data_IF_293759837913
#
_entry.id   IF_293759837913
#
_cell.length_a   1.000
_cell.length_b   1.000
_cell.length_c   1.000
_cell.angle_alpha   90.00
_cell.angle_beta   90.00
_cell.angle_gamma   90.00
#
_symmetry.space_group_name_H-M   'P 1'
#
loop_
_entity.id
_entity.type
_entity.pdbx_description
1 polymer ?
#
# COMPACT_ATOMS: atom_id res chain seq x y z
N UNK A 1 2.05 -15.14 0.66
CA UNK A 1 2.60 -15.08 1.83
C UNK A 1 2.08 -13.35 2.60
N UNK A 2 2.92 -12.65 1.87
CA UNK A 2 2.84 -11.16 2.51
C UNK A 2 1.44 -10.67 1.80
N UNK A 3 0.67 -10.54 0.63
CA UNK A 3 -1.03 -10.20 0.49
C UNK A 3 -1.57 -10.52 1.74
N UNK A 4 -1.45 -11.69 1.89
CA UNK A 4 -2.59 -12.45 3.25
C UNK A 4 -1.88 -11.58 4.25
N UNK A 5 -0.70 -11.39 4.62
CA UNK A 5 -0.13 -10.91 6.00
C UNK A 5 -1.20 -9.07 6.25
N UNK A 6 -0.96 -8.43 5.09
CA UNK A 6 -1.33 -7.07 4.99
C UNK A 6 -3.02 -7.13 4.62
N UNK A 7 -3.33 -8.50 4.18
CA UNK A 7 -4.43 -8.33 4.16
C UNK A 7 -5.22 -8.81 5.61
N UNK A 8 -4.68 -9.91 6.25
CA UNK A 8 -5.02 -9.90 7.64
C UNK A 8 -4.71 -8.68 8.28
N UNK A 9 -4.30 -7.76 8.39
CA UNK A 9 -4.07 -6.11 8.89
C UNK A 9 -4.97 -5.25 9.18
N UNK A 10 -5.45 -5.10 7.97
CA UNK A 10 -6.51 -4.54 7.57
C UNK A 10 -7.46 -5.12 7.92
N UNK A 11 -7.82 -6.19 7.79
CA UNK A 11 -9.32 -6.81 8.21
C UNK A 11 -9.63 -6.89 9.72
N UNK A 12 -8.29 -6.88 10.64
CA UNK A 12 -7.95 -6.96 11.99
C UNK A 12 -8.41 -4.93 12.20
N UNK A 13 -7.87 -4.09 11.05
CA UNK A 13 -8.02 -2.74 11.61
C UNK A 13 -9.87 -2.96 11.34
N UNK A 14 -10.33 -3.41 10.51
CA UNK A 14 -11.54 -3.21 9.90
C UNK A 14 -12.72 -3.45 11.01
N UNK A 15 -12.60 -4.97 11.73
CA UNK A 15 -13.32 -5.46 12.64
C UNK A 15 -13.05 -4.61 14.05
N UNK A 16 -11.71 -4.26 14.62
CA UNK A 16 -11.49 -3.42 15.62
C UNK A 16 -12.60 -2.02 15.70
N UNK A 17 -12.58 -1.57 14.50
CA UNK A 17 -13.32 -0.15 14.31
C UNK A 17 -14.64 -0.29 14.29
N UNK A 18 -15.38 -1.54 13.77
CA UNK A 18 -16.67 -1.60 13.50
C UNK A 18 -16.96 -2.28 14.71
N UNK A 19 -16.37 -3.48 15.39
CA UNK A 19 -16.63 -3.56 16.66
C UNK A 19 -16.83 -2.93 17.93
N UNK A 20 -15.54 -2.10 17.96
CA UNK A 20 -15.05 -0.91 18.95
C UNK A 20 -16.19 0.22 18.93
N UNK A 21 -16.63 0.82 17.37
CA UNK A 21 -17.42 1.56 17.05
C UNK A 21 -19.12 0.82 17.76
N UNK A 22 -19.39 -0.03 17.70
CA UNK A 22 -20.92 -0.64 17.99
C UNK A 22 -20.49 -0.67 19.68
N UNK A 23 -19.69 -0.85 20.45
CA UNK A 23 -19.46 -1.28 21.88
C UNK A 23 -19.60 0.11 22.31
N UNK A 24 -18.55 1.19 22.14
CA UNK A 24 -18.56 2.52 22.67
C UNK A 24 -20.09 2.96 22.11
N UNK A 25 -21.05 2.50 21.50
CA UNK A 25 -22.26 3.31 21.41
C UNK A 25 -23.39 2.76 22.14
N UNK A 26 -22.83 1.57 23.39
CA UNK A 26 -23.75 1.33 24.39
C UNK A 26 -24.18 2.32 25.43
N UNK A 27 -24.91 2.54 25.71
CA UNK A 27 -25.17 4.01 26.61
C UNK A 27 -24.27 3.23 28.21
N UNK A 28 -24.11 4.13 28.77
CA UNK A 28 -23.48 3.79 30.22
C UNK A 28 -22.29 2.85 30.29
N UNK A 29 -22.54 1.67 30.01
CA UNK A 29 -21.67 0.87 30.02
C UNK A 29 -20.44 0.24 28.58
N UNK A 30 -20.54 1.42 27.68
CA UNK A 30 -19.63 1.82 26.28
C UNK A 30 -18.39 1.68 26.49
N UNK A 31 -17.63 2.76 26.69
CA UNK A 31 -16.54 2.35 27.53
C UNK A 31 -15.47 1.35 27.89
N UNK A 32 -16.88 0.37 29.22
CA UNK A 32 -16.16 -0.68 29.93
C UNK A 32 -16.25 -1.75 28.76
N UNK A 33 -17.03 -1.90 28.21
CA UNK A 33 -16.90 -2.97 26.65
C UNK A 33 -15.87 -2.77 25.68
N UNK A 34 -15.51 -1.61 25.79
CA UNK A 34 -14.16 -1.60 24.56
C UNK A 34 -12.86 -1.78 25.54
N UNK A 35 -13.31 -1.71 27.07
CA UNK A 35 -11.71 -1.85 27.78
C UNK A 35 -11.79 -3.40 28.06
N UNK A 36 -12.63 -4.19 28.55
CA UNK A 36 -13.02 -5.83 28.05
C UNK A 36 -12.49 -5.86 27.35
N UNK A 37 -13.14 -6.00 25.85
CA UNK A 37 -12.85 -6.33 24.67
C UNK A 37 -11.04 -6.40 24.16
N UNK A 38 -10.69 -5.46 24.85
CA UNK A 38 -8.94 -4.73 24.74
C UNK A 38 -8.40 -5.79 25.73
N UNK A 39 -9.09 -6.02 26.60
CA UNK A 39 -8.11 -7.02 27.14
C UNK A 39 -8.18 -8.95 27.20
N UNK A 40 -9.42 -8.82 26.80
CA UNK A 40 -9.51 -10.21 26.16
C UNK A 40 -8.70 -10.21 24.86
N UNK A 41 -8.69 -9.56 24.02
CA UNK A 41 -8.11 -9.67 22.46
C UNK A 41 -6.19 -9.49 23.10
N UNK A 42 -5.97 -9.11 24.18
CA UNK A 42 -4.59 -8.92 24.59
C UNK A 42 -3.98 -10.30 25.37
N UNK A 43 -5.11 -10.87 26.08
CA UNK A 43 -5.25 -12.06 26.53
C UNK A 43 -5.11 -13.26 25.61
N UNK A 44 -5.61 -13.09 24.64
CA UNK A 44 -6.08 -14.15 23.29
C UNK A 44 -4.72 -14.23 22.58
N UNK A 45 -3.88 -12.77 22.58
CA UNK A 45 -3.07 -13.09 21.52
C UNK A 45 -1.39 -12.91 22.17
N UNK A 46 -1.70 -12.78 23.42
CA UNK A 46 -0.91 -13.82 24.52
C UNK A 46 -0.54 -15.09 24.36
N UNK A 47 -1.94 -15.94 24.73
CA UNK A 47 -1.70 -16.70 24.56
C UNK A 47 -1.67 -17.67 23.07
N UNK A 48 -2.40 -17.07 22.45
CA UNK A 48 -1.57 -17.38 20.25
C UNK A 48 -0.31 -17.57 20.22
N UNK A 49 0.17 -16.63 20.73
CA UNK A 49 1.54 -16.52 20.70
C UNK A 49 2.70 -17.33 21.18
N UNK A 50 2.12 -18.15 22.55
CA UNK A 50 2.81 -19.70 23.03
C UNK A 50 2.86 -20.67 21.91
N UNK A 51 2.19 -20.36 21.01
CA UNK A 51 1.79 -21.83 20.12
C UNK A 51 2.55 -21.42 18.50
N UNK A 52 3.47 -20.07 18.76
CA UNK A 52 4.71 -19.61 17.67
C UNK A 52 5.84 -21.08 17.71
N UNK A 53 6.39 -21.56 16.74
CA UNK A 53 7.63 -22.10 17.01
C UNK A 53 8.51 -21.81 17.51
N UNK A 54 9.43 -22.13 18.56
CA UNK A 54 10.75 -21.55 18.90
C UNK A 54 11.73 -21.47 17.80
N UNK A 55 12.16 -20.51 17.39
CA UNK A 55 13.33 -20.59 16.55
C UNK A 55 14.32 -20.19 17.16
N UNK A 56 15.65 -20.56 16.68
CA UNK A 56 16.61 -20.56 17.45
C UNK A 56 17.69 -19.03 17.32
N UNK A 57 18.51 -18.53 17.94
CA UNK A 57 18.67 -17.43 18.19
C UNK A 57 19.69 -17.52 17.05
N UNK A 58 19.73 -16.34 16.44
CA UNK A 58 20.91 -15.92 15.06
C UNK A 58 22.03 -15.95 15.62
N UNK A 59 22.01 -14.84 16.85
CA UNK A 59 23.16 -14.65 17.60
C UNK A 59 22.74 -15.06 19.05
N UNK A 60 23.14 -15.79 19.57
CA UNK A 60 22.94 -16.46 21.20
C UNK A 60 23.95 -15.81 22.08
N UNK A 61 25.35 -14.56 21.63
CA UNK A 61 25.64 -13.77 22.34
C UNK A 61 25.41 -12.38 22.16
N UNK A 62 24.36 -12.08 22.16
CA UNK A 62 23.69 -10.41 21.33
C UNK A 62 23.55 -10.53 22.38
N UNK A 63 24.21 -8.95 22.82
CA UNK A 63 24.06 -8.06 24.10
C UNK A 63 22.37 -7.27 23.72
N UNK A 64 21.41 -7.29 24.87
CA UNK A 64 20.62 -6.41 24.66
C UNK A 64 20.91 -4.89 25.15
N UNK A 65 20.46 -3.78 24.10
CA UNK A 65 20.91 -2.67 24.04
C UNK A 65 19.19 -1.91 24.58
N UNK A 66 19.07 -1.46 25.63
CA UNK A 66 18.23 -0.84 26.02
C UNK A 66 17.90 0.39 25.80
N UNK A 67 19.13 1.57 25.21
CA UNK A 67 18.61 2.44 24.77
C UNK A 67 17.95 2.61 23.73
N UNK A 68 16.67 3.23 23.23
CA UNK A 68 16.21 2.88 22.02
C UNK A 68 16.52 3.86 21.16
N UNK A 69 16.99 4.81 21.59
CA UNK A 69 17.67 5.97 20.44
C UNK A 69 18.82 5.92 19.80
N UNK A 70 19.88 4.78 20.64
CA UNK A 70 20.78 4.07 19.95
C UNK A 70 20.57 2.93 19.27
N UNK A 71 20.23 1.83 19.66
CA UNK A 71 19.17 0.88 18.70
C UNK A 71 18.38 1.40 17.29
N UNK A 72 17.85 2.93 17.49
CA UNK A 72 16.95 3.14 16.40
C UNK A 72 18.02 3.67 15.33
N UNK A 73 19.00 4.26 16.04
CA UNK A 73 19.93 4.52 14.91
C UNK A 73 20.61 3.59 14.12
N UNK A 74 20.78 2.58 14.80
CA UNK A 74 22.08 1.67 14.59
C UNK A 74 21.22 0.46 13.64
N UNK A 75 19.53 0.87 13.31
CA UNK A 75 18.62 0.06 12.75
C UNK A 75 18.56 -0.02 11.23
N UNK A 76 18.72 1.86 11.40
CA UNK A 76 18.37 2.75 10.30
C UNK A 76 19.86 2.58 9.49
N UNK A 77 21.06 2.58 9.85
CA UNK A 77 22.13 2.66 9.34
C UNK A 77 21.90 1.64 8.79
N UNK A 78 22.09 0.15 9.60
CA UNK A 78 22.16 -1.16 8.94
C UNK A 78 21.29 -1.05 7.63
N UNK A 79 20.11 -0.59 7.69
CA UNK A 79 19.08 -0.90 6.30
C UNK A 79 19.75 0.19 5.52
N UNK A 80 20.24 1.06 5.80
CA UNK A 80 20.76 2.32 4.70
C UNK A 80 21.86 1.65 3.82
N UNK A 81 22.83 0.41 4.53
CA UNK A 81 23.89 -0.33 3.97
C UNK A 81 23.05 -0.57 2.66
N UNK A 82 22.09 -1.37 2.34
CA UNK A 82 21.54 -1.79 1.26
C UNK A 82 20.31 -0.77 0.58
N UNK A 83 20.57 0.29 -0.53
CA UNK A 83 20.10 1.40 -1.08
C UNK A 83 18.76 0.13 -1.24
N UNK A 84 18.47 -0.74 -1.88
CA UNK A 84 17.07 -0.90 -2.60
C UNK A 84 16.22 -1.30 -1.38
N UNK A 85 16.64 -1.78 -0.29
CA UNK A 85 16.17 -2.20 1.02
C UNK A 85 16.11 -0.63 1.50
N UNK A 86 16.82 -0.13 1.74
CA UNK A 86 16.37 1.11 2.38
C UNK A 86 15.15 2.25 1.71
N UNK A 87 15.49 2.80 0.14
CA UNK A 87 14.39 2.72 -0.52
C UNK A 87 12.79 1.77 -0.75
N UNK A 88 13.02 0.91 -0.63
CA UNK A 88 11.65 0.05 -0.16
C UNK A 88 10.82 0.34 1.14
N UNK A 89 12.14 0.43 1.91
CA UNK A 89 11.37 1.08 3.35
C UNK A 89 11.00 1.94 3.29
N UNK A 90 11.40 3.58 2.63
CA UNK A 90 11.32 4.77 2.57
C UNK A 90 9.77 4.61 1.94
N UNK A 91 9.55 3.98 0.67
CA UNK A 91 8.05 3.95 0.44
C UNK A 91 6.73 3.36 1.05
N UNK A 92 7.32 1.81 1.60
CA UNK A 92 6.30 1.22 2.02
C UNK A 92 5.88 2.58 3.38
N UNK A 93 6.76 3.08 4.08
CA UNK A 93 6.88 3.93 5.12
C UNK A 93 6.02 5.72 4.81
N UNK A 94 6.28 5.77 3.14
CA UNK A 94 5.11 6.62 2.64
C UNK A 94 3.93 6.44 2.58
N UNK A 95 3.80 4.57 2.18
CA UNK A 95 2.06 4.44 1.83
C UNK A 95 1.61 4.83 3.41
N UNK A 96 2.47 4.53 4.69
CA UNK A 96 1.72 4.20 5.96
C UNK A 96 1.62 5.99 5.94
N UNK A 97 2.22 7.08 5.67
CA UNK A 97 1.83 8.21 5.80
C UNK A 97 0.72 8.63 4.84
N UNK A 98 0.51 8.09 3.87
CA UNK A 98 -0.50 8.45 2.84
C UNK A 98 -2.10 7.83 3.52
N UNK A 99 -1.85 6.28 3.61
CA UNK A 99 -3.38 5.90 4.67
C UNK A 99 -3.55 6.77 5.91
N UNK A 100 -2.27 7.01 6.67
CA UNK A 100 -2.84 7.29 8.21
C UNK A 100 -3.63 8.65 7.64
N UNK A 101 -3.18 9.69 6.81
CA UNK A 101 -3.86 10.95 6.79
C UNK A 101 -5.58 10.63 6.24
N UNK A 102 -5.64 9.43 5.40
CA UNK A 102 -7.01 8.64 4.92
C UNK A 102 -7.95 7.92 5.89
N UNK A 103 -7.47 7.34 6.81
CA UNK A 103 -7.89 6.61 7.61
C UNK A 103 -8.37 7.95 8.85
N UNK A 104 -7.47 8.65 9.16
CA UNK A 104 -7.46 9.55 10.58
C UNK A 104 -8.80 10.44 9.89
N UNK A 105 -8.93 11.06 8.89
CA UNK A 105 -10.23 12.06 8.52
C UNK A 105 -11.31 11.00 7.85
N UNK A 106 -11.31 9.81 7.88
CA UNK A 106 -13.03 9.38 7.62
C UNK A 106 -14.08 9.92 8.09
N UNK A 107 -13.85 10.12 9.62
CA UNK A 107 -14.85 10.77 10.77
C UNK A 107 -15.29 12.10 10.10
N UNK A 108 -14.62 12.80 9.87
CA UNK A 108 -14.93 14.12 9.53
C UNK A 108 -15.51 14.28 7.93
N UNK A 109 -14.51 13.40 7.19
CA UNK A 109 -15.20 13.60 5.75
C UNK A 109 -16.35 13.72 5.69
N UNK A 110 -17.10 11.94 6.40
CA UNK A 110 -18.36 11.41 6.52
C UNK A 110 -19.14 12.61 6.78
N UNK A 111 -18.70 13.23 7.95
CA UNK A 111 -19.88 14.10 8.71
C UNK A 111 -19.96 15.08 8.15
N UNK A 112 -18.47 15.90 8.38
CA UNK A 112 -18.44 17.43 7.66
C UNK A 112 -18.62 17.37 5.99
N UNK A 113 -18.45 16.76 5.42
CA UNK A 113 -18.20 16.53 3.31
C UNK A 113 -19.26 15.98 2.86
N UNK A 114 -19.37 14.96 3.66
CA UNK A 114 -20.40 13.79 2.70
C UNK A 114 -22.32 13.71 3.43
N UNK A 115 -21.96 14.56 4.65
CA UNK A 115 -23.34 14.56 5.22
C UNK A 115 -23.88 13.20 5.95
N UNK A 116 -23.08 12.33 6.16
CA UNK A 116 -23.61 10.38 6.92
C UNK A 116 -23.27 11.00 7.96
N UNK A 117 -24.00 10.03 8.65
CA UNK A 117 -23.22 9.67 10.13
C UNK A 117 -22.73 8.68 10.77
N UNK A 118 -22.26 8.27 11.58
CA UNK A 118 -21.30 7.11 11.89
C UNK A 118 -21.05 6.10 11.24
N UNK A 119 -22.63 5.52 10.35
CA UNK A 119 -22.07 4.28 9.83
C UNK A 119 -21.88 4.38 8.29
N UNK A 120 -22.04 5.78 7.99
CA UNK A 120 -21.44 6.11 6.95
C UNK A 120 -19.76 6.54 6.74
N UNK A 121 -19.17 6.62 8.09
CA UNK A 121 -17.65 7.22 8.40
C UNK A 121 -17.20 5.42 8.45
N UNK A 122 -17.76 3.95 9.14
CA UNK A 122 -17.34 3.24 8.56
C UNK A 122 -17.93 2.24 7.49
N UNK A 123 -18.51 2.52 6.84
CA UNK A 123 -18.83 2.58 5.33
C UNK A 123 -17.30 2.56 4.62
N UNK A 124 -17.35 3.86 4.74
CA UNK A 124 -16.06 4.16 3.87
C UNK A 124 -14.54 3.71 4.08
N UNK A 125 -14.49 3.37 5.50
CA UNK A 125 -13.56 2.35 5.97
C UNK A 125 -13.62 1.53 5.89
N UNK A 126 -14.95 0.44 5.42
CA UNK A 126 -15.06 -1.33 5.02
C UNK A 126 -14.11 -1.17 3.80
N UNK A 127 -15.18 0.05 2.83
CA UNK A 127 -14.89 0.34 1.72
C UNK A 127 -13.43 0.27 1.46
N UNK A 128 -12.76 0.94 1.45
CA UNK A 128 -10.81 1.15 1.83
C UNK A 128 -10.54 -0.59 2.08
N UNK A 129 -10.96 -0.95 3.07
CA UNK A 129 -9.80 -2.20 3.64
C UNK A 129 -10.34 -3.12 2.49
N UNK A 130 -11.28 -3.16 1.85
CA UNK A 130 -11.76 -4.21 1.02
C UNK A 130 -11.16 -3.94 -0.06
N UNK A 131 -10.68 -2.70 -0.25
CA UNK A 131 -10.17 -2.25 -1.72
C UNK A 131 -8.82 -2.80 -1.74
N UNK A 132 -7.94 -2.58 -0.48
CA UNK A 132 -6.56 -3.21 -0.03
C UNK A 132 -6.17 -4.18 -0.09
N UNK A 133 -7.39 -5.06 0.50
CA UNK A 133 -7.18 -6.52 0.41
C UNK A 133 -7.66 -7.12 -0.95
N UNK A 134 -8.70 -7.11 -2.07
CA UNK A 134 -8.07 -7.19 -3.19
C UNK A 134 -7.33 -6.76 -4.03
N UNK A 135 -6.77 -6.11 -3.74
CA UNK A 135 -5.07 -4.64 -4.51
C UNK A 135 -3.88 -6.03 -4.04
N UNK A 136 -4.24 -6.23 -3.05
CA UNK A 136 -3.00 -7.15 -2.24
C UNK A 136 -3.47 -8.55 -3.12
N UNK A 137 -4.52 -9.39 -3.27
CA UNK A 137 -4.47 -10.39 -3.64
C UNK A 137 -4.28 -10.54 -5.13
N UNK A 138 -4.72 -9.20 -5.79
CA UNK A 138 -4.58 -9.34 -7.67
C UNK A 138 -2.96 -8.95 -8.17
N UNK A 139 -2.14 -8.80 -6.27
CA UNK A 139 -0.98 -8.66 -6.78
C UNK A 139 -0.37 -9.96 -6.91
N UNK A 140 -0.54 -10.79 -5.98
CA UNK A 140 -0.26 -12.16 -6.44
C UNK A 140 -0.04 -13.05 -7.80
N UNK A 141 -1.48 -12.31 -8.30
CA UNK A 141 -2.05 -13.14 -10.11
C UNK A 141 -1.29 -12.15 -10.85
N UNK A 142 -1.44 -10.69 -10.96
CA UNK A 142 -0.28 -9.80 -11.57
C UNK A 142 0.97 -10.25 -11.13
N UNK A 143 1.69 -10.52 -10.37
CA UNK A 143 3.38 -10.85 -10.46
C UNK A 143 3.32 -11.97 -10.67
N UNK A 144 2.38 -12.94 -11.24
CA UNK A 144 3.12 -14.44 -11.75
C UNK A 144 3.74 -15.27 -10.80
N UNK A 145 3.70 -14.92 -9.26
CA UNK A 145 4.49 -15.15 -8.25
C UNK A 145 6.02 -15.07 -8.27
N UNK A 146 6.41 -13.76 -8.97
CA UNK A 146 7.51 -13.47 -8.91
C UNK A 146 7.48 -11.77 -8.17
N UNK A 147 8.35 -11.72 -7.74
CA UNK A 147 8.05 -10.01 -7.76
C UNK A 147 8.41 -8.90 -8.75
N UNK A 148 7.19 -8.59 -9.11
CA UNK A 148 6.49 -7.47 -10.09
C UNK A 148 7.10 -6.09 -9.56
N UNK A 149 8.25 -5.46 -9.66
CA UNK A 149 9.08 -4.10 -9.23
C UNK A 149 7.82 -2.80 -10.37
N UNK A 150 7.38 -3.62 -11.29
CA UNK A 150 6.48 -2.65 -12.37
C UNK A 150 5.41 -2.01 -11.80
N UNK A 151 4.37 -3.00 -10.57
CA UNK A 151 3.32 -2.97 -9.79
C UNK A 151 3.70 -1.69 -8.96
N UNK A 152 4.46 -1.22 -8.84
CA UNK A 152 5.05 -0.30 -7.23
C UNK A 152 4.81 1.23 -8.14
N UNK A 153 4.96 1.37 -8.73
CA UNK A 153 5.22 2.93 -9.98
C UNK A 153 3.79 3.24 -10.48
N UNK A 154 3.08 2.04 -10.96
CA UNK A 154 1.45 2.12 -11.11
C UNK A 154 0.60 1.90 -10.38
N UNK A 155 0.50 1.44 -8.92
CA UNK A 155 0.33 1.25 -7.60
C UNK A 155 0.26 2.59 -7.07
N UNK A 156 1.31 3.65 -6.91
CA UNK A 156 1.60 5.01 -6.76
C UNK A 156 0.65 5.61 -7.44
N UNK A 157 0.98 5.79 -9.10
CA UNK A 157 0.10 6.44 -9.82
C UNK A 157 -1.27 6.23 -9.89
N UNK A 158 -1.91 5.12 -9.55
CA UNK A 158 -3.49 4.60 -9.22
C UNK A 158 -3.91 5.81 -7.95
N UNK A 159 -2.64 5.39 -6.99
CA UNK A 159 -3.68 5.94 -5.74
C UNK A 159 -3.34 7.21 -6.02
N UNK A 160 -2.62 8.39 -6.06
CA UNK A 160 -2.35 9.88 -6.96
C UNK A 160 -3.57 10.17 -7.42
N UNK A 161 -4.15 9.46 -8.64
CA UNK A 161 -5.69 9.55 -9.72
C UNK A 161 -6.89 9.73 -8.97
N UNK A 162 -7.00 8.64 -8.44
CA UNK A 162 -8.20 8.36 -7.31
C UNK A 162 -8.18 9.15 -6.32
N UNK A 163 -7.04 9.71 -5.24
CA UNK A 163 -6.99 10.72 -4.76
C UNK A 163 -7.67 11.99 -4.99
N UNK A 164 -7.09 12.24 -6.29
CA UNK A 164 -7.54 13.97 -6.79
C UNK A 164 -8.88 13.93 -7.25
N UNK A 165 -9.26 12.27 -8.09
CA UNK A 165 -10.59 12.69 -8.33
C UNK A 165 -11.58 12.10 -7.41
N UNK A 166 -11.25 11.91 -6.28
CA UNK A 166 -11.94 11.87 -4.73
C UNK A 166 -12.09 13.16 -4.25
N UNK A 167 -10.89 14.44 -4.70
CA UNK A 167 -11.17 15.66 -4.46
C UNK A 167 -12.45 16.81 -5.38
N UNK A 168 -12.49 16.11 -6.29
CA UNK A 168 -13.49 16.16 -7.55
C UNK A 168 -15.10 15.94 -7.05
N UNK A 169 -14.70 14.32 -6.84
CA UNK A 169 -16.51 13.91 -6.32
C UNK A 169 -16.67 14.37 -5.42
N UNK A 170 -16.06 14.69 -4.30
CA UNK A 170 -16.92 15.12 -2.94
C UNK A 170 -17.23 17.30 -3.02
N UNK A 171 -17.06 17.48 -3.97
CA UNK A 171 -16.89 18.92 -4.35
C UNK A 171 -18.80 19.47 -4.27
N UNK A 172 -19.34 20.39 -4.24
CA UNK A 172 -20.51 20.66 -4.25
C UNK A 172 -21.57 19.35 -3.58
N UNK A 173 -21.35 18.75 -2.89
CA UNK A 173 -22.00 17.93 -1.82
C UNK A 173 -23.11 18.60 -1.18
N UNK A 174 -24.52 18.34 -1.57
CA UNK A 174 -25.44 19.36 -0.77
C UNK A 174 -25.29 18.95 0.70
N UNK A 175 -25.37 19.34 2.09
CA UNK A 175 -25.54 19.02 3.14
C UNK A 175 -26.70 19.04 3.76
N UNK A 176 -27.24 18.03 3.40
CA UNK A 176 -28.58 17.71 4.24
C UNK A 176 -28.82 18.26 5.44
N UNK A 177 -30.20 18.80 5.94
CA UNK A 177 -30.04 18.96 7.12
C UNK A 177 -30.28 18.24 8.52
N UNK A 178 -30.11 17.07 8.24
CA UNK A 178 -29.99 15.76 8.61
C UNK A 178 -29.05 14.90 8.43
N UNK A 179 -28.71 14.33 9.48
CA UNK A 179 -27.08 13.33 9.03
C UNK A 179 -27.79 12.35 7.86
N UNK A 180 -27.16 11.55 7.26
CA UNK A 180 -28.02 10.69 5.97
C UNK A 180 -27.39 9.38 6.90
N UNK A 181 -28.41 9.10 6.98
CA UNK A 181 -28.20 6.95 7.36
C UNK A 181 -27.85 6.73 6.09
N UNK A 182 -27.24 5.29 6.65
CA UNK A 182 -26.62 4.28 5.54
C UNK A 182 -26.80 3.96 4.00
N UNK A 183 -28.42 3.81 4.80
CA UNK A 183 -29.36 3.23 3.25
C UNK A 183 -29.47 4.63 2.43
N UNK A 184 -29.99 5.75 2.93
CA UNK A 184 -29.51 7.15 2.49
C UNK A 184 -28.81 7.84 1.33
N UNK A 185 -27.75 7.10 2.40
CA UNK A 185 -26.42 7.65 1.87
C UNK A 185 -26.41 7.09 0.52
N UNK A 186 -26.27 5.74 0.70
CA UNK A 186 -25.87 4.43 -0.87
C UNK A 186 -27.29 4.73 -2.12
N UNK A 187 -28.36 4.83 -1.31
CA UNK A 187 -29.19 5.30 -2.63
C UNK A 187 -29.36 6.72 -3.38
N UNK A 188 -27.93 7.63 -2.75
CA UNK A 188 -27.19 8.83 -3.60
C UNK A 188 -26.32 8.46 -4.46
N UNK A 189 -26.73 8.60 -5.85
CA UNK A 189 -26.05 7.92 -7.09
C UNK A 189 -24.27 9.08 -7.13
N UNK A 190 -24.40 9.96 -6.99
CA UNK A 190 -23.25 10.86 -6.37
C UNK A 190 -22.87 10.15 -5.41
N UNK A 191 -22.83 9.43 -4.41
CA UNK A 191 -21.90 9.05 -3.65
C UNK A 191 -21.15 8.06 -3.94
N UNK A 192 -21.30 7.01 -5.05
CA UNK A 192 -20.78 5.88 -5.53
C UNK A 192 -20.01 6.25 -6.43
N UNK A 193 -19.76 7.32 -6.83
CA UNK A 193 -17.86 8.26 -7.00
C UNK A 193 -17.31 8.29 -6.05
N UNK A 194 -17.44 8.84 -5.31
CA UNK A 194 -16.91 8.60 -3.48
C UNK A 194 -16.27 7.60 -3.25
N UNK A 195 -17.44 6.58 -3.19
CA UNK A 195 -16.57 4.91 -2.63
C UNK A 195 -15.84 4.25 -3.54
N UNK A 196 -16.35 4.95 -5.23
CA UNK A 196 -15.37 4.06 -5.92
C UNK A 196 -13.88 4.46 -6.21
N UNK A 197 -13.76 5.95 -5.75
CA UNK A 197 -12.29 6.78 -5.77
C UNK A 197 -11.66 6.04 -4.89
N UNK A 198 -12.10 5.61 -3.18
CA UNK A 198 -11.94 5.10 -2.46
C UNK A 198 -11.42 4.08 -2.51
N UNK A 199 -12.08 3.09 -2.80
CA UNK A 199 -11.85 1.03 -3.35
C UNK A 199 -11.14 1.24 -4.25
N UNK A 200 -10.67 1.78 -5.41
CA UNK A 200 -9.56 2.00 -6.38
C UNK A 200 -8.64 2.54 -5.49
N UNK A 201 -8.33 3.82 -5.19
CA UNK A 201 -7.45 4.21 -4.60
C UNK A 201 -6.38 3.55 -3.31
N UNK A 202 -7.95 2.88 -2.30
CA UNK A 202 -6.89 1.58 -1.73
C UNK A 202 -6.73 -0.12 -2.69
N UNK A 203 -7.09 -0.11 -3.36
CA UNK A 203 -6.52 -1.47 -4.31
C UNK A 203 -5.76 -1.09 -4.87
N UNK A 204 -5.00 0.01 -5.11
CA UNK A 204 -3.98 0.49 -5.95
C UNK A 204 -2.74 0.95 -4.66
N UNK A 205 -3.33 1.11 -3.28
CA UNK A 205 -2.35 1.01 -2.27
C UNK A 205 -1.69 -0.63 -2.17
N UNK A 206 -2.87 -1.71 -1.95
CA UNK A 206 -2.64 -3.30 -1.85
C UNK A 206 -1.61 -3.34 -3.07
N UNK A 207 -1.73 -2.74 -4.45
CA UNK A 207 -0.65 -2.96 -5.81
C UNK A 207 0.62 -2.06 -5.25
N UNK A 208 0.68 -1.46 -4.49
CA UNK A 208 1.89 -0.63 -4.51
C UNK A 208 2.92 -1.48 -3.22
N UNK A 209 2.15 -1.54 -1.90
CA UNK A 209 2.43 -2.26 -0.83
C UNK A 209 3.29 -3.77 -0.64
N UNK A 210 2.65 -4.61 -1.59
CA UNK A 210 2.98 -5.92 -1.67
C UNK A 210 4.32 -6.24 -2.01
N UNK A 211 4.67 -5.80 -3.59
CA UNK A 211 5.64 -5.85 -4.17
C UNK A 211 7.22 -5.10 -3.35
N UNK A 212 6.55 -4.11 -2.32
CA UNK A 212 7.57 -3.47 -1.32
C UNK A 212 8.34 -4.31 -0.56
N UNK A 213 7.37 -4.82 0.47
CA UNK A 213 7.15 -5.74 1.18
C UNK A 213 8.32 -7.16 0.74
N UNK A 214 7.82 -7.78 -0.09
CA UNK A 214 8.30 -8.44 -0.74
C UNK A 214 9.92 -8.38 -0.99
N UNK A 215 10.35 -7.51 -1.86
CA UNK A 215 11.56 -7.09 -2.24
C UNK A 215 12.22 -6.77 -0.94
N UNK A 216 11.83 -6.61 0.54
CA UNK A 216 12.32 -5.98 1.41
C UNK A 216 13.03 -7.50 1.71
N UNK A 217 12.11 -8.72 2.32
CA UNK A 217 12.24 -9.86 2.61
C UNK A 217 13.24 -10.68 1.90
N UNK A 218 13.36 -9.99 0.46
CA UNK A 218 14.39 -11.23 -0.49
C UNK A 218 15.22 -10.29 -0.38
N UNK A 219 15.63 -9.15 0.02
CA UNK A 219 17.26 -8.75 -0.41
C UNK A 219 17.33 -8.07 1.48
N UNK A 220 16.88 -8.45 1.97
CA UNK A 220 17.55 -8.43 3.35
C UNK A 220 18.33 -9.56 3.95
N UNK A 221 19.45 -9.14 4.39
CA UNK A 221 20.38 -10.62 4.67
C UNK A 221 19.58 -11.35 5.84
N UNK A 222 19.48 -12.73 6.31
CA UNK A 222 18.37 -13.47 6.46
C UNK A 222 18.87 -13.15 8.12
N UNK A 223 20.31 -12.95 8.28
CA UNK A 223 20.80 -12.65 10.05
C UNK A 223 20.46 -10.99 10.59
N UNK A 224 20.26 -10.61 9.58
CA UNK A 224 19.25 -8.96 9.81
C UNK A 224 17.75 -8.60 9.57
N UNK A 225 17.21 -9.79 9.37
CA UNK A 225 16.01 -9.44 8.48
C UNK A 225 15.18 -9.19 9.93
N UNK A 226 15.14 -9.59 11.36
CA UNK A 226 14.57 -8.94 12.29
C UNK A 226 14.55 -7.44 12.33
N UNK A 227 15.82 -6.88 12.17
CA UNK A 227 16.20 -5.08 12.66
C UNK A 227 15.67 -4.74 11.86
N UNK A 228 15.82 -5.14 9.99
CA UNK A 228 15.29 -4.50 9.00
C UNK A 228 13.68 -4.10 9.13
N UNK A 229 12.98 -5.01 9.59
CA UNK A 229 11.55 -5.02 10.10
C UNK A 229 11.66 -4.14 11.32
N UNK A 230 12.21 -4.05 12.06
CA UNK A 230 12.41 -2.85 13.50
C UNK A 230 12.77 -1.77 12.70
N UNK A 231 13.34 -1.53 11.61
CA UNK A 231 13.40 -0.03 11.35
C UNK A 231 12.16 0.00 10.29
N UNK A 232 11.67 -0.60 9.53
CA UNK A 232 10.53 -0.68 9.03
C UNK A 232 9.44 0.12 9.91
N UNK A 233 9.21 -0.92 10.79
CA UNK A 233 8.15 -0.27 11.89
C UNK A 233 8.60 0.87 12.58
N UNK A 234 9.93 1.51 12.57
CA UNK A 234 10.33 2.96 13.44
C UNK A 234 9.71 3.80 12.22
N UNK A 235 10.37 3.23 10.86
CA UNK A 235 10.28 4.59 9.97
C UNK A 235 8.90 4.94 9.59
N UNK A 236 8.00 3.76 9.77
CA UNK A 236 6.47 3.50 9.59
C UNK A 236 5.54 4.61 10.32
N UNK A 237 6.17 4.48 11.86
CA UNK A 237 5.39 5.17 13.04
C UNK A 237 5.91 6.80 12.98
N UNK A 238 7.37 7.05 12.44
CA UNK A 238 7.53 8.84 12.43
C UNK A 238 7.39 9.31 11.23
N UNK A 239 6.61 8.40 10.05
CA UNK A 239 5.74 8.82 9.02
C UNK A 239 4.58 9.15 9.36
N UNK A 240 4.01 8.40 10.26
CA UNK A 240 2.53 8.52 10.47
C UNK A 240 2.70 9.45 11.21
N UNK A 241 3.90 9.94 12.12
CA UNK A 241 3.54 11.13 13.01
C UNK A 241 3.40 11.99 12.08
N UNK A 242 4.27 12.50 11.45
CA UNK A 242 4.67 13.44 10.56
C UNK A 242 3.34 13.50 9.23
N UNK A 243 2.66 12.51 9.15
CA UNK A 243 1.09 12.97 8.51
C UNK A 243 0.32 13.12 9.69
N UNK A 244 -0.11 12.91 10.57
CA UNK A 244 -0.60 13.35 12.00
C UNK A 244 -0.59 15.18 12.10
N UNK A 245 0.71 15.46 11.40
CA UNK A 245 1.53 16.87 11.79
C UNK A 245 0.82 17.57 10.99
N UNK A 246 1.15 17.03 9.14
CA UNK A 246 0.88 17.78 8.11
C UNK A 246 -0.94 18.07 8.52
N UNK A 247 -1.57 16.99 8.77
CA UNK A 247 -2.76 17.11 8.55
C UNK A 247 -3.63 18.18 9.57
N UNK A 248 -2.66 18.58 10.88
CA UNK A 248 -3.00 19.19 11.88
C UNK A 248 -3.35 20.63 11.11
N UNK A 249 -2.02 20.86 11.25
CA UNK A 249 -1.32 21.81 10.26
C UNK A 249 -1.93 22.22 9.80
N UNK A 250 -2.02 21.68 8.53
CA UNK A 250 -3.59 22.20 7.32
C UNK A 250 -5.33 22.56 7.51
N UNK A 251 -5.42 21.60 7.93
CA UNK A 251 -6.42 21.84 8.43
C UNK A 251 -6.62 23.14 9.83
N UNK A 252 -5.38 23.25 10.48
CA UNK A 252 -5.50 24.88 11.44
C UNK A 252 -5.53 25.96 10.63
N UNK A 253 -4.64 25.71 9.24
CA UNK A 253 -4.63 27.06 8.67
C UNK A 253 -5.97 26.98 7.60
N UNK A 254 -6.87 26.01 7.54
CA UNK A 254 -8.17 26.63 7.11
C UNK A 254 -8.76 25.04 5.79
N UNK A 255 -7.74 24.61 5.59
CA UNK A 255 -7.66 23.18 4.84
C UNK A 255 -8.27 22.44 4.69
N UNK A 256 -9.59 22.56 3.81
CA UNK A 256 -10.49 21.11 4.03
C UNK A 256 -10.52 19.90 3.82
N UNK A 257 -10.77 18.78 4.04
CA UNK A 257 -10.51 17.61 4.36
C UNK A 257 -10.81 17.43 2.78
N UNK A 258 -10.98 17.43 1.66
CA UNK A 258 -10.79 17.21 0.70
C UNK A 258 -9.54 17.87 -0.01
N UNK A 259 -9.38 18.98 0.58
CA UNK A 259 -8.39 19.20 -0.08
C UNK A 259 -6.95 19.02 0.86
N UNK A 260 -7.39 19.09 1.65
CA UNK A 260 -5.83 17.76 2.42
C UNK A 260 -5.52 16.62 1.39
N UNK A 261 -6.81 15.44 1.31
CA UNK A 261 -6.72 14.81 0.24
C UNK A 261 -6.02 15.04 -1.02
N UNK A 262 -6.31 16.30 -1.47
CA UNK A 262 -5.67 16.40 -2.63
C UNK A 262 -4.37 16.82 -2.70
N UNK A 263 -4.15 17.59 -1.87
CA UNK A 263 -2.43 17.79 -1.65
C UNK A 263 -1.79 16.39 -1.03
N UNK A 264 -2.24 15.43 -0.54
CA UNK A 264 -1.59 14.09 -0.21
C UNK A 264 -1.80 13.27 -1.68
N UNK A 265 -2.66 13.69 -2.41
CA UNK A 265 -2.64 13.11 -3.73
C UNK A 265 -1.31 13.13 -4.56
N UNK A 266 -1.56 14.55 -4.48
CA UNK A 266 -0.30 15.42 -5.46
C UNK A 266 1.30 15.25 -4.66
N UNK A 267 1.12 15.31 -3.69
CA UNK A 267 2.57 14.18 -3.04
C UNK A 267 2.82 13.31 -3.04
N UNK A 268 1.97 12.48 -3.09
CA UNK A 268 2.15 11.15 -3.48
C UNK A 268 2.52 11.25 -5.17
N UNK A 269 2.01 11.80 -6.30
CA UNK A 269 2.63 12.11 -7.40
C UNK A 269 3.88 12.05 -7.92
N UNK A 270 4.03 13.22 -7.07
CA UNK A 270 5.71 13.13 -6.76
C UNK A 270 6.51 12.29 -6.52
N UNK A 271 6.40 11.49 -5.50
CA UNK A 271 6.71 10.46 -5.23
C UNK A 271 6.33 9.18 -6.39
N UNK A 272 5.58 8.77 -7.00
CA UNK A 272 5.28 8.05 -8.10
C UNK A 272 6.26 8.52 -9.40
N UNK A 273 7.16 9.64 -9.17
CA UNK A 273 7.32 10.32 -10.38
C UNK A 273 8.78 9.63 -9.71
N UNK A 274 9.15 10.33 -8.53
CA UNK A 274 10.39 9.74 -8.61
C UNK A 274 10.48 8.11 -8.25
N UNK A 275 9.49 7.30 -7.73
CA UNK A 275 9.74 6.15 -8.39
C UNK A 275 9.77 5.72 -9.43
N UNK A 276 9.13 6.17 -10.59
CA UNK A 276 9.66 6.01 -11.62
C UNK A 276 10.56 6.21 -12.30
N UNK A 277 11.21 7.41 -12.01
CA UNK A 277 12.95 7.44 -12.79
C UNK A 277 13.91 6.31 -12.23
N UNK A 278 13.69 5.61 -10.83
CA UNK A 278 14.52 4.40 -10.54
C UNK A 278 14.02 3.08 -11.13
N UNK A 279 12.92 2.88 -11.47
CA UNK A 279 12.60 1.69 -12.26
C UNK A 279 11.94 2.02 -13.54
N UNK A 280 12.55 2.37 -14.34
CA UNK A 280 11.30 3.13 -15.60
C UNK A 280 10.97 1.19 -16.33
N UNK A 281 12.38 0.70 -16.45
CA UNK A 281 12.39 -0.39 -17.07
C UNK A 281 11.31 -2.03 -16.94
N UNK A 282 11.00 -1.73 -15.24
CA UNK A 282 10.07 -2.32 -14.96
C UNK A 282 8.70 -2.23 -15.01
N UNK A 283 8.37 -0.54 -15.19
CA UNK A 283 7.05 -0.33 -15.18
C UNK A 283 7.12 -0.58 -17.04
N UNK A 284 8.00 -0.18 -17.93
CA UNK A 284 7.76 -0.44 -19.35
C UNK A 284 7.46 -2.07 -19.65
N UNK A 285 8.58 -2.79 -18.73
CA UNK A 285 7.83 -3.81 -19.28
C UNK A 285 6.49 -4.34 -18.88
N UNK A 286 5.98 -4.07 -17.45
CA UNK A 286 4.83 -4.37 -16.75
C UNK A 286 3.76 -3.99 -18.31
N UNK A 287 3.74 -2.44 -18.31
CA UNK A 287 2.69 -2.44 -19.20
C UNK A 287 2.71 -2.97 -20.79
N UNK A 288 4.01 -3.06 -21.07
CA UNK A 288 4.43 -3.93 -22.33
C UNK A 288 3.41 -5.11 -21.81
N UNK A 289 3.52 -5.59 -20.80
CA UNK A 289 2.62 -7.25 -20.55
C UNK A 289 1.10 -7.00 -20.63
N UNK A 290 0.87 -6.10 -19.68
CA UNK A 290 -0.70 -5.64 -19.97
C UNK A 290 -1.22 -5.27 -21.21
N UNK A 291 -0.12 -4.63 -22.21
CA UNK A 291 -1.15 -3.93 -23.49
C UNK A 291 -1.00 -5.13 -24.54
N UNK A 292 -0.10 -6.17 -24.55
CA UNK A 292 0.38 -7.69 -25.31
C UNK A 292 -1.11 -8.13 -24.79
N UNK A 293 -1.68 -8.54 -23.70
CA UNK A 293 -2.44 -9.78 -23.60
C UNK A 293 -3.80 -8.52 -23.61
N UNK A 294 -4.14 -7.53 -23.92
CA UNK A 294 -4.89 -6.76 -24.08
C UNK A 294 -5.47 -6.86 -25.49
N UNK A 295 -4.81 -6.56 -26.40
CA UNK A 295 -4.42 -6.45 -27.66
C UNK A 295 -4.39 -7.96 -28.57
N UNK A 296 -3.40 -9.17 -27.92
CA UNK A 296 -2.84 -10.36 -28.41
C UNK A 296 -3.70 -11.15 -27.64
N UNK A 297 -4.05 -12.29 -28.20
CA UNK A 297 -3.63 -13.86 -27.59
C UNK A 297 -2.51 -14.03 -27.38
N UNK A 298 -1.86 -13.50 -26.47
CA UNK A 298 -0.44 -13.57 -26.73
C UNK A 298 0.19 -15.01 -25.35
N UNK A 299 0.62 -16.36 -25.40
CA UNK A 299 1.48 -17.19 -24.88
C UNK A 299 2.97 -16.90 -25.35
N UNK A 300 3.68 -17.26 -24.12
CA UNK A 300 4.97 -17.43 -23.90
C UNK A 300 4.90 -19.18 -23.45
N UNK A 301 5.88 -19.59 -23.93
CA UNK A 301 6.71 -20.77 -24.06
C UNK A 301 8.01 -21.00 -23.84
N UNK A 302 8.88 -21.67 -22.87
CA UNK A 302 10.20 -21.57 -22.44
C UNK A 302 10.89 -20.43 -21.54
N UNK A 303 9.59 -19.60 -21.21
CA UNK A 303 10.32 -18.38 -20.26
C UNK A 303 10.88 -19.36 -18.99
N UNK A 304 11.03 -20.10 -18.87
CA UNK A 304 11.42 -20.84 -17.68
C UNK A 304 13.03 -21.46 -18.03
N UNK A 305 13.15 -21.19 -19.15
CA UNK A 305 14.74 -21.15 -19.35
C UNK A 305 15.44 -19.80 -19.69
N UNK A 306 14.69 -18.44 -19.48
CA UNK A 306 15.44 -17.18 -19.67
C UNK A 306 15.76 -17.53 -17.88
N UNK A 307 17.20 -17.14 -18.09
CA UNK A 307 17.80 -16.71 -16.66
C UNK A 307 17.31 -15.89 -15.57
N UNK A 308 16.80 -16.15 -14.22
CA UNK A 308 16.42 -14.96 -13.60
C UNK A 308 17.30 -14.34 -13.03
N UNK A 309 18.74 -14.65 -12.86
CA UNK A 309 20.12 -14.24 -12.81
C UNK A 309 21.20 -14.24 -13.39
N UNK A 310 22.59 -12.85 -13.35
CA UNK A 310 23.26 -12.77 -14.38
C UNK A 310 23.28 -12.69 -15.49
N UNK A 311 24.39 -12.38 -16.41
CA UNK A 311 23.81 -12.08 -17.92
C UNK A 311 24.03 -12.58 -19.05
N UNK A 312 23.11 -12.48 -19.80
CA UNK A 312 22.56 -13.57 -20.70
C UNK A 312 22.64 -11.87 -22.07
N UNK A 313 22.51 -13.01 -23.48
CA UNK A 313 22.33 -12.13 -24.65
C UNK A 313 20.99 -13.14 -24.89
N UNK A 314 19.61 -12.23 -25.46
CA UNK A 314 18.66 -13.29 -25.85
C UNK A 314 18.97 -12.76 -27.55
N UNK A 315 19.30 -13.94 -28.05
CA UNK A 315 18.86 -13.74 -29.48
C UNK A 315 17.55 -14.17 -30.32
N UNK A 316 17.11 -13.19 -31.57
CA UNK A 316 15.55 -14.04 -31.94
C UNK A 316 15.83 -13.00 -33.54
N UNK A 317 14.60 -13.42 -34.12
CA UNK A 317 14.67 -13.57 -35.68
C UNK A 317 13.88 -11.83 -35.02
N UNK A 318 13.49 -11.02 -36.69
CA UNK A 318 13.13 -9.75 -35.63
C UNK A 318 12.57 -9.49 -37.18
N UNK A 319 11.17 -9.43 -37.21
CA UNK A 319 10.49 -9.16 -38.27
C UNK A 319 9.16 -7.67 -38.05
N UNK A 320 9.02 -7.14 -36.92
CA UNK A 320 8.37 -6.06 -36.97
C UNK A 320 8.96 -5.58 -35.91
N UNK A 321 8.43 -4.23 -35.75
CA UNK A 321 9.07 -3.18 -34.48
C UNK A 321 7.87 -3.58 -32.77
N UNK A 322 7.27 -4.65 -33.05
CA UNK A 322 5.76 -5.34 -32.11
C UNK A 322 6.89 -5.99 -31.58
N UNK A 323 8.37 -6.91 -32.13
CA UNK A 323 8.56 -7.73 -31.82
C UNK A 323 9.63 -7.06 -30.46
N UNK A 324 10.08 -6.23 -29.93
CA UNK A 324 10.95 -5.07 -28.48
C UNK A 324 9.87 -5.50 -27.66
N UNK A 325 8.30 -5.27 -28.09
CA UNK A 325 7.59 -5.27 -27.13
C UNK A 325 6.99 -6.66 -26.62
N UNK A 326 6.73 -7.23 -27.51
CA UNK A 326 6.57 -8.44 -27.28
C UNK A 326 7.57 -9.63 -26.28
N UNK A 327 8.67 -8.91 -26.69
CA UNK A 327 10.42 -9.91 -26.09
C UNK A 327 10.25 -9.23 -24.45
N UNK A 328 9.90 -8.27 -24.51
CA UNK A 328 9.71 -7.43 -23.21
C UNK A 328 8.51 -8.05 -22.41
N UNK A 329 7.04 -8.46 -22.88
CA UNK A 329 6.37 -8.83 -22.54
C UNK A 329 5.97 -10.61 -22.10
N UNK A 330 7.33 -10.90 -22.90
CA UNK A 330 7.36 -12.24 -22.67
C UNK A 330 8.84 -12.95 -21.12
N UNK A 331 10.03 -11.57 -21.08
CA UNK A 331 10.68 -11.83 -20.03
C UNK A 331 10.42 -11.48 -18.82
N UNK A 332 10.40 -12.60 -17.83
CA UNK A 332 10.77 -12.45 -16.72
C UNK A 332 11.35 -11.24 -16.02
N UNK A 333 12.32 -10.95 -16.63
CA UNK A 333 13.22 -9.73 -16.08
C UNK A 333 13.06 -8.65 -17.30
N UNK A 334 13.97 -7.10 -17.15
CA UNK A 334 14.07 -5.67 -17.89
C UNK A 334 15.41 -6.82 -19.11
N UNK A 335 14.84 -5.86 -20.27
CA UNK A 335 15.69 -6.36 -21.92
C UNK A 335 16.01 -4.86 -21.69
N UNK A 336 17.01 -5.10 -21.78
CA UNK A 336 17.96 -3.51 -22.87
C UNK A 336 18.42 -4.11 -24.53
N UNK A 337 17.51 -3.49 -25.29
CA UNK A 337 17.94 -3.75 -26.81
C UNK A 337 19.11 -3.01 -27.15
N UNK A 338 19.71 -3.87 -28.40
CA UNK A 338 20.80 -3.17 -28.78
C UNK A 338 20.15 -3.15 -30.35
N UNK A 339 20.69 -2.25 -30.66
CA UNK A 339 20.10 -1.79 -32.38
C UNK A 339 20.41 -0.89 -32.80
N UNK A 340 20.64 -0.96 -34.09
CA UNK A 340 21.93 -0.01 -34.87
C UNK A 340 20.83 0.67 -34.64
N UNK A 341 21.72 2.07 -34.86
CA UNK A 341 21.74 3.52 -34.33
C UNK A 341 21.21 4.12 -35.67
N UNK A 342 21.41 3.65 -36.89
CA UNK A 342 20.46 3.91 -38.60
C UNK A 342 19.63 3.57 -38.45
N UNK A 343 18.79 2.40 -37.59
CA UNK A 343 17.02 2.37 -37.59
C UNK A 343 15.98 3.63 -36.64
N UNK A 344 16.96 4.29 -36.29
CA UNK A 344 16.29 5.70 -35.30
C UNK A 344 16.29 6.93 -35.85
#
# INVERSE_FOLDING_TARGET
GNGMVEMGTFVAILLGNVVGGLLIAIPEMGPSYVAWSCLALAVLGRVSAQFVPSAAPTDAALKINWNPFTETWRNLKLAHQNVVVFRSLLGISWMWFFGAVFLTQFPSFAKDVLGGNEQVASLLLVVFSIGIAIGSLMCETLSRRHVEIGLVPFGAFGMSVFSIDLYFASRGIVHPETALTLGQFVALGANWRVMADLALLALFAGLYSVPMYALIQMRAQPSHRSRIIAANNILNALFMIGSAAMAALLLKAGVTVPQLFLITGLLNLLVAGYIFLLVPEYLLRFIAWVATRLVYRFKVRGDEHIPTEGAAILVCNHVSFVDAILLMAASPRPIVFIMDHRIF
#
